data_IF_444314985316
#
_entry.id   IF_444314985316
#
_cell.length_a   1.000
_cell.length_b   1.000
_cell.length_c   1.000
_cell.angle_alpha   90.00
_cell.angle_beta   90.00
_cell.angle_gamma   90.00
#
_symmetry.space_group_name_H-M   'P 1'
#
loop_
_entity.id
_entity.type
_entity.pdbx_description
1 polymer ?
#
# COMPACT_ATOMS: atom_id res chain seq x y z
N UNK A 1 1.15 2.66 15.45
CA UNK A 1 1.84 1.29 15.56
C UNK A 1 3.54 1.52 15.29
N UNK A 2 4.15 0.45 15.77
CA UNK A 2 5.13 0.41 15.87
C UNK A 2 6.52 -0.60 14.75
N UNK A 3 6.79 0.47 13.97
CA UNK A 3 7.65 -0.23 12.99
C UNK A 3 6.69 -0.86 12.01
N UNK A 4 5.43 -0.30 12.21
CA UNK A 4 4.59 -1.32 11.15
C UNK A 4 3.70 0.05 10.49
N UNK A 5 3.39 -0.38 9.00
CA UNK A 5 2.61 0.85 7.73
C UNK A 5 1.33 0.19 7.78
N UNK A 6 0.59 1.04 7.29
CA UNK A 6 -0.96 1.02 6.08
C UNK A 6 -0.70 1.50 4.64
N UNK A 7 -0.33 0.53 4.24
CA UNK A 7 -0.77 0.67 2.41
C UNK A 7 -2.14 0.78 2.08
N UNK A 8 -2.35 1.83 0.97
CA UNK A 8 -3.50 1.93 0.29
C UNK A 8 -3.46 1.23 -1.07
N UNK A 9 -3.58 0.11 -1.09
CA UNK A 9 -3.53 -0.36 -2.74
C UNK A 9 -5.27 -0.20 -3.91
N UNK A 10 -5.18 1.07 -4.35
CA UNK A 10 -6.03 1.70 -5.08
C UNK A 10 -6.13 0.39 -6.63
N UNK A 11 -7.14 0.15 -6.98
CA UNK A 11 -7.46 -0.57 -8.54
C UNK A 11 -8.49 -0.58 -8.71
N UNK A 12 -8.84 -1.30 -10.23
CA UNK A 12 -9.95 -0.82 -11.35
C UNK A 12 -10.66 -2.07 -10.97
N UNK A 13 -11.86 -2.08 -10.95
CA UNK A 13 -13.00 -3.68 -10.49
C UNK A 13 -13.04 -2.98 -11.92
N UNK A 14 -13.78 -4.10 -12.86
CA UNK A 14 -14.43 -3.96 -13.94
C UNK A 14 -15.85 -4.82 -13.40
N UNK A 15 -16.56 -3.89 -14.38
CA UNK A 15 -18.56 -3.97 -14.23
C UNK A 15 -18.92 -4.68 -15.23
N UNK A 16 -19.19 -5.90 -14.95
CA UNK A 16 -19.43 -6.60 -16.53
C UNK A 16 -21.03 -6.60 -17.08
N UNK A 17 -21.83 -5.87 -16.64
CA UNK A 17 -23.12 -5.28 -17.21
C UNK A 17 -22.76 -3.97 -17.51
N UNK A 18 -22.27 -3.20 -17.24
CA UNK A 18 -22.14 -2.02 -18.01
C UNK A 18 -20.58 -1.31 -18.56
N UNK A 19 -19.64 -2.70 -19.01
CA UNK A 19 -18.99 -2.50 -19.28
C UNK A 19 -17.72 -1.46 -18.94
N UNK A 20 -17.98 -0.93 -17.89
CA UNK A 20 -17.23 0.12 -17.16
C UNK A 20 -16.37 0.00 -15.85
N UNK A 21 -15.76 0.12 -15.35
CA UNK A 21 -14.90 0.32 -14.28
C UNK A 21 -14.71 0.77 -13.15
N UNK A 22 -14.93 0.66 -11.93
CA UNK A 22 -15.23 1.66 -10.68
C UNK A 22 -13.51 1.61 -9.91
N UNK A 23 -13.52 2.50 -9.26
CA UNK A 23 -12.21 2.37 -8.38
C UNK A 23 -12.71 1.83 -7.11
N UNK A 24 -11.68 0.74 -6.50
CA UNK A 24 -11.29 0.66 -5.46
C UNK A 24 -10.06 0.64 -4.65
N UNK A 25 -10.41 -0.01 -3.07
CA UNK A 25 -9.07 0.39 -2.57
C UNK A 25 -9.18 -0.78 -1.72
N UNK A 26 -7.55 -1.71 -1.18
CA UNK A 26 -7.52 -2.30 -0.23
C UNK A 26 -6.25 -1.98 0.87
N UNK A 27 -6.59 -1.85 2.52
CA UNK A 27 -5.90 -1.32 2.82
C UNK A 27 -5.20 -2.82 3.34
N UNK A 28 -3.40 -2.80 3.39
CA UNK A 28 -2.65 -3.86 3.67
C UNK A 28 -1.22 -3.60 4.87
N UNK A 29 -1.42 -4.20 5.60
CA UNK A 29 -0.86 -3.80 6.51
C UNK A 29 0.94 -4.54 6.40
N UNK A 30 2.08 -3.60 6.56
CA UNK A 30 3.13 -3.89 5.92
C UNK A 30 4.13 -3.47 7.19
N UNK A 31 4.93 -4.59 7.44
CA UNK A 31 6.50 -4.81 8.55
C UNK A 31 7.09 -3.82 7.62
N UNK A 32 7.83 -2.44 8.38
CA UNK A 32 8.75 -1.56 7.82
C UNK A 32 10.33 -1.60 8.68
N UNK A 33 11.37 -2.64 8.12
CA UNK A 33 12.35 -2.58 8.68
C UNK A 33 13.19 -1.01 8.93
N UNK A 34 13.45 -0.84 10.30
CA UNK A 34 14.55 0.38 10.46
C UNK A 34 15.19 1.12 9.47
N UNK A 35 15.57 0.30 9.19
CA UNK A 35 16.74 0.71 7.93
C UNK A 35 15.91 1.82 6.67
N UNK A 36 14.71 1.49 6.80
CA UNK A 36 13.88 2.37 5.75
C UNK A 36 13.13 3.84 6.51
N UNK A 37 13.70 4.87 5.92
CA UNK A 37 13.00 6.02 6.54
C UNK A 37 11.62 6.27 5.38
N UNK A 38 10.46 6.16 6.58
CA UNK A 38 9.37 6.13 5.18
C UNK A 38 8.50 7.59 5.87
N UNK A 39 7.83 8.17 4.96
CA UNK A 39 6.53 9.58 5.00
C UNK A 39 5.98 8.93 4.59
N UNK A 40 4.90 9.98 4.86
CA UNK A 40 3.25 9.75 4.64
C UNK A 40 3.33 10.18 2.85
N UNK A 41 2.40 9.12 2.34
CA UNK A 41 2.43 9.37 0.78
C UNK A 41 4.02 8.68 -0.18
N UNK A 42 4.79 7.95 0.56
CA UNK A 42 6.14 7.23 -0.01
C UNK A 42 4.96 5.95 -0.86
N UNK A 43 5.68 5.56 -2.17
CA UNK A 43 5.17 4.28 -2.61
C UNK A 43 6.46 3.72 -2.40
N UNK A 44 5.34 2.25 -1.72
CA UNK A 44 6.08 1.24 -1.20
C UNK A 44 6.27 0.38 -1.74
N UNK A 45 7.21 -0.83 -2.21
CA UNK A 45 7.18 -2.05 -2.74
C UNK A 45 7.27 -3.34 -1.62
N UNK A 46 6.35 -4.08 -1.59
CA UNK A 46 5.88 -4.90 -0.32
C UNK A 46 6.13 -6.24 -0.82
N UNK A 47 6.26 -6.99 -0.23
CA UNK A 47 6.91 -8.79 -0.25
C UNK A 47 6.23 -9.45 0.69
N UNK A 48 5.57 -10.60 0.16
CA UNK A 48 4.82 -11.45 1.47
C UNK A 48 5.82 -12.14 2.13
N UNK A 49 5.42 -12.23 3.41
CA UNK A 49 6.01 -12.91 4.51
C UNK A 49 5.57 -14.22 4.86
N UNK A 50 6.12 -14.78 6.15
CA UNK A 50 5.33 -15.45 7.28
C UNK A 50 4.60 -14.06 8.20
N UNK A 51 3.76 -14.61 8.67
CA UNK A 51 2.87 -13.84 9.71
C UNK A 51 3.69 -13.31 10.44
N UNK A 52 3.50 -12.29 10.72
CA UNK A 52 4.35 -11.36 11.95
C UNK A 52 3.50 -11.10 12.93
N UNK A 53 1.61 -10.91 12.44
CA UNK A 53 1.28 -10.27 13.65
C UNK A 53 -0.23 -10.94 12.94
N UNK A 54 -1.58 -10.76 13.69
CA UNK A 54 -2.36 -11.00 13.42
C UNK A 54 -2.71 -10.85 11.59
N UNK A 55 -2.26 -9.25 11.89
CA UNK A 55 -2.70 -8.84 10.36
C UNK A 55 -1.77 -8.36 9.14
N UNK A 56 -0.46 -8.32 10.23
CA UNK A 56 0.66 -7.97 9.23
C UNK A 56 1.51 -9.28 8.85
N UNK A 57 1.31 -9.57 7.46
CA UNK A 57 1.54 -11.16 6.34
C UNK A 57 2.70 -10.32 5.06
N UNK A 58 3.29 -9.03 5.23
CA UNK A 58 3.98 -7.84 4.30
C UNK A 58 5.53 -7.57 5.37
N UNK A 59 5.99 -7.64 4.32
CA UNK A 59 7.34 -6.87 5.13
C UNK A 59 7.31 -5.92 3.90
N UNK A 60 8.12 -4.65 3.72
CA UNK A 60 8.87 -3.50 3.01
C UNK A 60 10.25 -4.03 2.56
N UNK A 61 10.28 -3.97 1.35
CA UNK A 61 11.57 -4.05 0.64
C UNK A 61 11.96 -3.10 -0.11
N UNK A 62 11.29 -1.73 -0.35
CA UNK A 62 12.04 -0.75 -1.23
C UNK A 62 10.89 0.48 -1.23
N UNK A 63 11.66 1.34 -0.89
CA UNK A 63 10.50 2.38 -0.55
C UNK A 63 11.21 3.51 -1.83
N UNK A 64 10.01 4.28 -2.26
CA UNK A 64 9.75 5.66 -3.36
C UNK A 64 9.65 6.48 -2.83
N UNK A 65 10.43 7.20 -3.03
CA UNK A 65 10.15 9.19 -2.06
C UNK A 65 9.06 9.96 -3.14
N UNK A 66 7.60 10.16 -2.42
CA UNK A 66 6.61 10.75 -3.31
C UNK A 66 6.92 12.24 -2.98
N UNK A 67 6.69 12.65 -4.25
CA UNK A 67 6.94 14.22 -4.48
C UNK A 67 5.39 15.26 -3.89
N UNK A 68 4.28 14.76 -3.91
CA UNK A 68 2.73 14.79 -4.11
C UNK A 68 2.61 14.40 -2.52
N UNK A 69 2.45 15.68 -1.86
CA UNK A 69 1.61 15.69 -0.45
C UNK A 69 -0.27 15.85 -0.80
N UNK A 70 -0.59 14.85 -1.06
CA UNK A 70 -2.08 14.61 -1.56
C UNK A 70 -2.94 13.21 -0.65
N UNK A 71 -3.52 13.28 0.59
CA UNK A 71 -4.57 12.24 1.15
C UNK A 71 -5.78 12.11 -0.26
N UNK A 72 -5.44 11.00 -0.48
CA UNK A 72 -6.44 9.80 -1.15
C UNK A 72 -6.23 10.12 -2.62
N UNK A 73 -4.73 10.53 -3.03
CA UNK A 73 -4.37 10.23 -4.47
C UNK A 73 -4.59 8.70 -4.69
N UNK A 74 -4.62 8.66 -6.08
CA UNK A 74 -5.17 7.58 -6.79
C UNK A 74 -4.14 7.21 -7.58
N UNK A 75 -3.16 6.20 -7.13
CA UNK A 75 -2.20 6.02 -8.14
C UNK A 75 -2.65 4.66 -9.22
N UNK A 76 -2.88 4.12 -10.21
CA UNK A 76 -3.01 3.11 -10.91
C UNK A 76 -1.03 2.53 -10.64
N UNK A 77 -1.55 1.68 -9.49
CA UNK A 77 0.10 1.14 -8.70
C UNK A 77 0.71 1.97 -8.09
#
# INVERSE_FOLDING_TARGET
MHRTIILRRDYLHYIPKYNRYEKRHKNLAAHVSPAFRVNEGDVVTVGQCRPISKTVRFNVLRVAPAAGSGKKQFSKF
#
